data_IF_115235294628
#
_entry.id   IF_115235294628
#
_cell.length_a   1.000
_cell.length_b   1.000
_cell.length_c   1.000
_cell.angle_alpha   90.00
_cell.angle_beta   90.00
_cell.angle_gamma   90.00
#
_symmetry.space_group_name_H-M   'P 1'
#
loop_
_entity.id
_entity.type
_entity.pdbx_description
1 polymer ?
#
# COMPACT_ATOMS: atom_id res chain seq x y z
N UNK A 1 9.49 -4.49 -34.02
CA UNK A 1 8.90 -4.90 -33.00
C UNK A 1 8.94 -4.12 -31.65
N UNK A 2 8.00 -3.75 -31.30
CA UNK A 2 7.67 -2.81 -30.32
C UNK A 2 8.08 -3.43 -28.92
N UNK A 3 8.92 -3.39 -28.34
CA UNK A 3 9.07 -3.79 -26.75
C UNK A 3 7.52 -3.39 -26.11
N UNK A 4 7.14 -4.32 -25.49
CA UNK A 4 5.69 -3.91 -24.66
C UNK A 4 6.30 -3.42 -23.13
N UNK A 5 5.88 -2.12 -23.55
CA UNK A 5 6.01 -0.73 -21.98
C UNK A 5 5.60 -1.80 -20.73
N UNK A 6 6.62 -1.62 -20.11
CA UNK A 6 7.03 -2.31 -18.64
C UNK A 6 5.70 -2.03 -17.43
N UNK A 7 4.44 -2.62 -17.39
CA UNK A 7 3.63 -2.56 -16.52
C UNK A 7 4.60 -1.64 -14.99
N UNK A 8 3.97 -0.44 -14.93
CA UNK A 8 5.18 0.18 -13.39
C UNK A 8 3.44 0.11 -12.50
N UNK A 9 4.19 -0.39 -11.18
CA UNK A 9 3.22 -1.14 -9.77
C UNK A 9 2.00 -0.51 -10.30
N UNK A 10 2.39 1.21 -10.71
CA UNK A 10 1.13 2.30 -10.20
C UNK A 10 -0.34 1.91 -11.39
N UNK A 11 0.06 1.57 -12.27
CA UNK A 11 -1.08 0.99 -13.67
C UNK A 11 -1.64 -0.46 -12.58
N UNK A 12 -1.25 -0.96 -11.93
CA UNK A 12 -1.83 -2.13 -10.75
C UNK A 12 -2.77 -2.18 -9.90
N UNK A 13 -2.58 -0.14 -9.57
CA UNK A 13 -3.89 0.37 -8.55
C UNK A 13 -4.91 -0.04 -8.92
N UNK A 14 -5.75 0.37 -7.90
CA UNK A 14 -7.46 0.38 -8.66
C UNK A 14 -7.31 1.44 -9.42
N UNK A 15 -7.62 1.61 -10.65
CA UNK A 15 -7.76 2.72 -11.52
C UNK A 15 -8.98 3.56 -10.91
N UNK A 16 -9.04 4.96 -10.74
CA UNK A 16 -10.24 5.98 -10.34
C UNK A 16 -11.65 5.61 -10.86
N UNK A 17 -11.72 4.87 -12.41
CA UNK A 17 -13.01 4.02 -13.03
C UNK A 17 -13.31 3.15 -12.58
N UNK A 18 -12.52 2.04 -11.69
CA UNK A 18 -13.07 1.03 -11.18
C UNK A 18 -13.51 1.35 -9.69
N UNK A 19 -12.63 2.25 -9.03
CA UNK A 19 -12.87 2.55 -7.68
C UNK A 19 -14.29 3.43 -7.88
N UNK A 20 -15.06 4.05 -8.40
CA UNK A 20 -16.00 5.00 -9.07
C UNK A 20 -17.04 3.76 -9.39
N UNK A 21 -16.59 2.79 -9.55
CA UNK A 21 -18.25 1.77 -9.68
C UNK A 21 -18.44 0.95 -8.73
N UNK A 22 -17.61 1.20 -7.44
CA UNK A 22 -17.76 0.47 -6.35
C UNK A 22 -18.33 0.67 -5.50
N UNK A 23 -19.34 -0.10 -4.83
CA UNK A 23 -19.92 0.61 -3.39
C UNK A 23 -18.99 1.43 -2.30
N UNK A 24 -19.81 2.72 -2.28
CA UNK A 24 -19.03 3.21 -0.85
C UNK A 24 -18.41 2.66 0.30
N UNK A 25 -19.41 1.53 0.91
CA UNK A 25 -18.52 0.66 2.07
C UNK A 25 -17.44 0.12 1.37
N UNK A 26 -17.36 -0.41 0.53
CA UNK A 26 -16.36 -1.20 -0.37
C UNK A 26 -14.82 -0.42 -0.46
N UNK A 27 -15.42 1.10 -0.84
CA UNK A 27 -14.16 1.23 -1.30
C UNK A 27 -13.63 1.78 0.15
N UNK A 28 -14.54 2.07 1.18
CA UNK A 28 -14.31 2.39 2.74
C UNK A 28 -13.46 1.37 3.34
N UNK A 29 -13.86 0.03 3.16
CA UNK A 29 -13.61 -0.72 3.59
C UNK A 29 -12.04 -1.04 2.63
N UNK A 30 -11.81 -1.34 1.44
CA UNK A 30 -10.51 -1.54 1.04
C UNK A 30 -9.51 -0.01 1.26
N UNK A 31 -9.78 0.75 1.60
CA UNK A 31 -9.12 2.00 2.57
C UNK A 31 -8.61 1.63 3.29
N UNK A 32 -9.42 0.82 4.61
CA UNK A 32 -8.84 0.57 6.38
C UNK A 32 -8.32 -0.89 5.92
N UNK A 33 -8.17 -1.74 4.99
CA UNK A 33 -7.86 -2.94 4.70
C UNK A 33 -6.36 -2.78 4.25
N UNK A 34 -5.92 -1.99 3.57
CA UNK A 34 -4.84 -1.72 2.83
C UNK A 34 -4.23 -1.12 4.05
N UNK A 35 -4.75 -0.06 4.75
CA UNK A 35 -3.80 1.05 5.88
C UNK A 35 -3.65 -0.30 6.84
N UNK A 36 -4.49 -1.13 7.49
CA UNK A 36 -4.27 -2.21 8.52
C UNK A 36 -3.04 -2.98 8.10
N UNK A 37 -3.00 -3.56 6.88
CA UNK A 37 -1.83 -4.59 6.11
C UNK A 37 -0.86 -3.91 6.28
N UNK A 38 -0.48 -2.33 5.50
CA UNK A 38 0.79 -1.68 5.56
C UNK A 38 1.37 -1.63 7.17
N UNK A 39 0.75 -1.29 8.17
CA UNK A 39 0.97 -1.36 9.18
C UNK A 39 1.71 -2.59 9.92
N UNK A 40 0.97 -3.38 9.53
CA UNK A 40 1.20 -5.11 9.77
C UNK A 40 2.44 -5.23 9.35
N UNK A 41 2.90 -4.76 7.65
CA UNK A 41 3.87 -5.27 7.42
C UNK A 41 5.40 -4.21 7.76
N UNK A 42 4.82 -2.82 8.44
CA UNK A 42 5.85 -2.10 9.33
C UNK A 42 6.19 -2.45 10.28
N UNK A 43 5.18 -3.52 10.91
CA UNK A 43 5.24 -3.86 12.77
C UNK A 43 6.41 -5.21 12.24
N UNK A 44 6.39 -6.05 11.59
CA UNK A 44 6.86 -7.08 10.84
C UNK A 44 8.36 -6.42 10.36
N UNK A 45 8.32 -5.69 9.67
CA UNK A 45 10.14 -4.65 9.09
C UNK A 45 10.52 -4.50 10.32
N UNK A 46 10.14 -3.96 11.31
CA UNK A 46 10.71 -3.77 12.49
C UNK A 46 11.08 -4.48 13.56
N UNK A 47 10.06 -5.59 14.05
CA UNK A 47 10.57 -6.63 13.96
C UNK A 47 11.39 -7.92 13.89
N UNK A 48 12.07 -7.86 12.03
CA UNK A 48 13.29 -8.27 11.56
C UNK A 48 14.76 -7.18 11.96
N UNK A 49 14.29 -6.21 11.41
CA UNK A 49 15.42 -5.39 12.34
C UNK A 49 15.97 -5.39 13.68
N UNK A 50 14.85 -5.89 14.63
CA UNK A 50 15.61 -6.33 15.77
C UNK A 50 16.18 -7.56 16.19
N UNK A 51 15.39 -9.02 15.24
CA UNK A 51 16.48 -9.93 15.15
C UNK A 51 17.61 -9.36 14.71
N UNK A 52 17.91 -8.98 13.78
CA UNK A 52 19.00 -8.65 12.57
C UNK A 52 19.81 -8.20 13.64
N UNK A 53 19.96 -6.94 14.34
CA UNK A 53 20.57 -6.37 15.35
C UNK A 53 20.72 -7.39 16.36
N UNK A 54 19.99 -8.11 16.83
CA UNK A 54 20.44 -8.92 18.14
C UNK A 54 21.71 -10.27 17.48
N UNK A 55 21.01 -10.64 16.18
CA UNK A 55 21.86 -12.01 15.74
C UNK A 55 23.28 -11.11 15.31
N UNK A 56 23.37 -9.67 14.39
CA UNK A 56 24.79 -9.62 14.44
C UNK A 56 25.42 -9.20 15.41
N UNK A 57 25.02 -8.83 16.65
CA UNK A 57 25.45 -8.87 17.89
C UNK A 57 26.28 -9.79 18.51
N UNK A 58 25.49 -10.74 18.57
CA UNK A 58 25.86 -12.47 18.77
C UNK A 58 26.93 -13.18 17.63
N UNK A 59 27.21 -11.97 16.80
CA UNK A 59 28.38 -12.53 15.80
C UNK A 59 27.73 -13.60 14.85
N UNK A 60 26.53 -13.68 14.94
CA UNK A 60 25.86 -15.43 14.18
C UNK A 60 25.12 -14.68 12.88
N UNK A 61 25.01 -13.43 12.79
CA UNK A 61 24.79 -13.05 10.74
C UNK A 61 26.23 -13.67 10.21
N UNK A 62 25.51 -14.32 9.32
CA UNK A 62 26.23 -14.52 7.68
C UNK A 62 25.87 -13.36 6.54
N UNK A 63 26.98 -13.24 5.75
CA UNK A 63 26.64 -12.28 4.28
C UNK A 63 25.13 -13.26 3.76
N UNK A 64 25.29 -14.18 3.17
CA UNK A 64 23.79 -14.86 2.76
C UNK A 64 22.80 -14.46 3.46
N UNK A 65 22.84 -14.44 4.93
CA UNK A 65 20.85 -14.62 5.89
C UNK A 65 20.90 -12.55 5.25
N UNK A 66 22.30 -11.78 5.29
CA UNK A 66 21.79 -10.69 5.36
C UNK A 66 21.45 -10.15 4.10
N UNK A 67 22.28 -10.57 3.02
CA UNK A 67 21.50 -10.47 1.78
C UNK A 67 20.23 -10.54 1.59
N UNK A 68 19.62 -11.70 1.58
CA UNK A 68 18.26 -12.69 1.58
C UNK A 68 17.50 -11.52 2.63
N UNK A 69 17.92 -11.39 3.44
CA UNK A 69 17.04 -10.40 4.75
C UNK A 69 16.63 -8.91 3.88
N UNK A 70 17.68 -8.30 3.41
CA UNK A 70 18.00 -6.91 2.49
C UNK A 70 17.30 -7.23 1.27
N UNK A 71 16.88 -8.20 0.41
CA UNK A 71 15.89 -8.53 -0.50
C UNK A 71 14.85 -8.74 -0.39
N UNK A 72 14.62 -9.18 0.74
CA UNK A 72 12.95 -9.05 1.52
C UNK A 72 12.69 -7.79 1.95
N UNK A 73 13.35 -7.10 2.92
CA UNK A 73 13.13 -6.06 3.29
C UNK A 73 13.02 -4.89 2.28
N UNK A 74 13.43 -4.96 0.99
CA UNK A 74 12.97 -4.62 -0.26
C UNK A 74 12.01 -4.76 -0.71
N UNK A 75 11.58 -5.35 -0.85
CA UNK A 75 10.47 -6.55 -1.66
C UNK A 75 9.02 -6.18 -0.51
N UNK A 76 9.05 -6.27 0.78
CA UNK A 76 8.32 -5.37 1.78
C UNK A 76 7.94 -4.42 2.15
N UNK A 77 9.18 -3.78 1.58
CA UNK A 77 8.68 -2.04 1.50
C UNK A 77 8.21 -1.56 0.49
N UNK A 78 8.52 -1.78 -0.98
CA UNK A 78 7.74 -2.36 -1.87
C UNK A 78 6.50 -2.10 -1.67
N UNK A 79 6.07 -3.44 -1.42
CA UNK A 79 4.62 -3.85 -1.46
C UNK A 79 3.51 -2.67 0.41
N UNK A 80 4.36 -2.25 1.22
CA UNK A 80 4.03 -1.32 2.06
C UNK A 80 3.74 0.11 0.83
N UNK A 81 4.60 0.50 0.13
CA UNK A 81 4.46 1.51 -0.44
C UNK A 81 3.44 1.50 -1.65
N UNK A 82 2.92 0.15 -2.29
CA UNK A 82 1.74 0.07 -2.92
C UNK A 82 0.47 0.00 -1.84
N UNK A 83 0.61 -0.67 -0.86
CA UNK A 83 -0.70 -0.45 -0.27
C UNK A 83 -0.95 0.91 0.38
N UNK A 84 -0.19 1.52 0.74
CA UNK A 84 -0.17 3.60 1.12
C UNK A 84 -0.91 3.65 -0.07
N UNK A 85 -0.50 3.48 -1.34
CA UNK A 85 -1.07 4.29 -2.40
C UNK A 85 -2.35 3.92 -2.79
N UNK A 86 -2.68 2.41 -2.99
CA UNK A 86 -4.57 1.63 -2.54
C UNK A 86 -5.14 2.88 -1.13
N UNK A 87 -4.33 2.64 -0.07
CA UNK A 87 -5.43 3.68 0.65
C UNK A 87 -5.63 5.34 0.49
N UNK A 88 -4.76 5.86 -0.28
CA UNK A 88 -4.82 7.23 -0.95
C UNK A 88 -5.53 7.53 -1.68
N UNK A 89 -5.38 6.33 -2.87
CA UNK A 89 -6.32 6.26 -3.60
C UNK A 89 -7.95 6.26 -3.72
N UNK A 90 -8.22 5.50 -2.60
CA UNK A 90 -9.81 5.44 -1.87
C UNK A 90 -9.99 6.53 -0.95
N UNK A 91 -9.15 7.05 -0.17
CA UNK A 91 -9.30 8.55 0.63
C UNK A 91 -9.82 9.29 -0.76
N UNK A 92 -8.91 9.27 -1.41
CA UNK A 92 -9.45 10.08 -2.62
C UNK A 92 -10.80 10.50 -3.36
N UNK A 93 -11.11 8.87 -3.51
CA UNK A 93 -12.38 8.73 -4.17
C UNK A 93 -13.51 8.82 -3.14
N UNK A 94 -12.67 8.42 -2.12
CA UNK A 94 -13.95 9.05 -0.96
C UNK A 94 -14.37 10.24 -0.48
N UNK A 95 -13.09 11.49 -0.73
CA UNK A 95 -13.40 12.76 -0.46
C UNK A 95 -14.53 13.20 -1.93
N UNK A 96 -13.98 12.85 -3.20
CA UNK A 96 -15.18 12.68 -4.14
C UNK A 96 -16.16 12.78 -4.16
N UNK A 97 -16.88 11.74 -3.73
CA UNK A 97 -17.85 11.45 -3.17
C UNK A 97 -18.47 12.53 -2.52
N UNK A 98 -17.79 12.78 -1.52
CA UNK A 98 -18.52 13.57 -0.30
C UNK A 98 -18.61 14.99 -0.96
N UNK A 99 -17.88 15.53 -1.70
CA UNK A 99 -17.61 16.85 -2.28
C UNK A 99 -18.89 17.03 -3.63
N UNK A 100 -19.70 15.37 -4.02
CA UNK A 100 -20.57 15.46 -5.02
C UNK A 100 -21.81 15.57 -4.14
N UNK A 101 -21.98 14.85 -3.01
CA UNK A 101 -23.38 14.81 -2.15
C UNK A 101 -23.25 15.86 -1.68
N UNK A 102 -22.59 17.02 -1.19
CA UNK A 102 -22.62 18.10 -0.73
C UNK A 102 -23.40 19.44 -1.69
N UNK A 103 -22.64 19.05 -3.08
CA UNK A 103 -23.17 20.06 -4.10
C UNK A 103 -24.41 19.45 -4.44
N UNK A 104 -24.95 18.32 -4.79
CA UNK A 104 -26.13 17.90 -5.00
C UNK A 104 -27.30 18.43 -3.81
N UNK A 105 -26.69 18.94 -2.39
CA UNK A 105 -27.99 18.85 -1.38
C UNK A 105 -28.36 20.55 -1.52
N UNK A 106 -26.53 21.48 -2.08
CA UNK A 106 -26.70 22.65 -1.82
C UNK A 106 -27.72 23.20 -3.70
N UNK A 107 -27.67 22.35 -4.37
CA UNK A 107 -28.53 22.90 -5.62
C UNK A 107 -30.32 22.22 -5.54
N UNK A 108 -30.81 21.85 -4.47
CA UNK A 108 -32.02 21.25 -4.55
C UNK A 108 -32.34 22.40 -3.66
N UNK A 109 -31.66 23.23 -2.83
CA UNK A 109 -32.94 24.18 -1.82
C UNK A 109 -32.74 25.55 -2.55
#
# INVERSE_FOLDING_TARGET
MSTPKPIQWYNLLPHPEHLAKMATEDVDAAARTAECKADTICFGIAAIGNLLANTADAGELSDSTARDLGWLLESLGQLTANLTDVQRATKSEMRSRKEKALQADTSEG
#
